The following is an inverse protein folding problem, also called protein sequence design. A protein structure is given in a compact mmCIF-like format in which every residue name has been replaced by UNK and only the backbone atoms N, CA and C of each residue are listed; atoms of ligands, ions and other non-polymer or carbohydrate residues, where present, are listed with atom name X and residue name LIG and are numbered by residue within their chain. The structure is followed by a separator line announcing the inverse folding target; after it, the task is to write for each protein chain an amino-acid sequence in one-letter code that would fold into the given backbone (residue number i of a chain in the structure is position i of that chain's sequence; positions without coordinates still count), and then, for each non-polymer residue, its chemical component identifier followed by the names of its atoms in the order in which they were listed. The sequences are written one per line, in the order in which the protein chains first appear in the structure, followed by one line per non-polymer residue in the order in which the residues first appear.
data_IF_374217193460
#
_entry.id   IF_374217193460
#
_cell.length_a   1.000
_cell.length_b   1.000
_cell.length_c   1.000
_cell.angle_alpha   90.00
_cell.angle_beta   90.00
_cell.angle_gamma   90.00
#
_symmetry.space_group_name_H-M   'P 1'
#
loop_
_entity.id
_entity.type
_entity.pdbx_description
1 polymer ?
#
# COMPACT_ATOMS: atom_id res chain seq x y z
N UNK A 1 9.56 -30.75 13.16
CA UNK A 1 8.83 -31.28 12.38
C UNK A 1 8.75 -32.89 13.07
N UNK A 2 7.82 -34.03 12.60
CA UNK A 2 7.80 -35.45 12.82
C UNK A 2 9.18 -35.44 11.67
N UNK A 3 10.09 -36.91 12.53
CA UNK A 3 11.24 -37.21 11.11
C UNK A 3 10.56 -38.01 10.21
N UNK A 4 10.90 -36.93 9.21
CA UNK A 4 10.44 -37.55 7.79
C UNK A 4 10.90 -39.12 7.49
N UNK A 5 9.89 -39.72 7.27
CA UNK A 5 10.25 -41.70 6.76
C UNK A 5 11.12 -41.68 5.54
N UNK A 6 12.12 -42.20 5.72
CA UNK A 6 13.20 -43.03 5.02
C UNK A 6 12.93 -44.00 4.31
N UNK A 7 11.40 -44.98 4.97
CA UNK A 7 11.29 -45.72 3.70
C UNK A 7 9.91 -45.66 3.13
N UNK A 8 9.32 -46.23 2.11
CA UNK A 8 8.08 -45.87 1.52
C UNK A 8 6.73 -46.20 2.70
N UNK A 9 6.02 -45.41 3.40
CA UNK A 9 5.10 -45.52 4.00
C UNK A 9 3.69 -46.14 3.28
N UNK A 10 3.09 -46.86 3.75
CA UNK A 10 1.99 -47.30 3.10
C UNK A 10 0.59 -46.71 3.25
N UNK A 11 0.92 -45.97 4.86
CA UNK A 11 0.12 -45.29 5.78
C UNK A 11 0.04 -43.37 5.78
N UNK A 12 -0.42 -42.31 5.23
CA UNK A 12 0.18 -41.32 5.53
C UNK A 12 0.16 -40.59 6.86
N UNK A 13 1.10 -39.61 7.37
CA UNK A 13 1.26 -39.29 8.84
C UNK A 13 0.30 -38.08 8.93
N UNK A 14 -0.62 -38.66 10.22
CA UNK A 14 -1.98 -37.96 10.28
C UNK A 14 -1.86 -36.32 11.11
N UNK A 15 -1.62 -35.34 10.56
CA UNK A 15 -1.92 -34.01 11.41
C UNK A 15 -3.35 -34.03 11.63
N UNK A 16 -3.44 -33.97 13.03
CA UNK A 16 -5.12 -33.35 13.76
C UNK A 16 -4.80 -32.16 13.61
N UNK A 17 -4.18 -31.34 14.92
CA UNK A 17 -4.20 -30.58 14.94
C UNK A 17 -3.06 -29.26 14.39
N UNK A 18 -3.30 -27.96 13.99
CA UNK A 18 -2.37 -27.37 13.74
C UNK A 18 -1.35 -26.13 15.15
N UNK A 19 -0.28 -26.27 14.75
CA UNK A 19 0.63 -25.67 15.80
C UNK A 19 -0.13 -23.54 15.67
N UNK A 20 -0.76 -23.65 14.85
CA UNK A 20 -1.51 -21.98 14.61
C UNK A 20 -2.79 -22.16 14.09
N UNK A 21 -3.42 -20.94 14.47
CA UNK A 21 -4.83 -21.27 13.54
C UNK A 21 -5.59 -20.13 13.88
N UNK A 22 -6.09 -19.23 12.72
CA UNK A 22 -6.30 -17.97 13.05
C UNK A 22 -8.07 -18.10 12.22
N UNK A 23 -9.06 -17.26 12.31
CA UNK A 23 -10.25 -16.98 11.47
C UNK A 23 -10.69 -15.39 11.56
N UNK A 24 -9.54 -14.75 12.26
CA UNK A 24 -9.52 -13.05 12.76
C UNK A 24 -9.11 -12.33 11.90
N UNK A 25 -8.09 -12.75 10.97
CA UNK A 25 -7.08 -12.16 10.32
C UNK A 25 -7.93 -11.36 8.89
N UNK A 26 -8.98 -12.05 8.78
CA UNK A 26 -9.46 -11.98 7.51
C UNK A 26 -11.15 -11.67 7.31
N UNK A 27 -11.79 -10.86 6.85
CA UNK A 27 -13.63 -11.55 6.90
C UNK A 27 -14.13 -11.89 5.70
N UNK A 28 -13.66 -12.23 4.72
CA UNK A 28 -13.85 -12.86 3.39
C UNK A 28 -13.11 -14.21 3.50
N UNK A 29 -13.49 -14.89 2.52
CA UNK A 29 -12.77 -16.23 2.18
C UNK A 29 -11.09 -15.74 1.89
N UNK A 30 -10.27 -16.65 2.63
CA UNK A 30 -9.20 -16.41 2.06
C UNK A 30 -8.65 -17.30 1.00
N UNK A 31 -8.01 -17.14 0.04
CA UNK A 31 -7.97 -17.40 -1.37
C UNK A 31 -6.39 -17.39 -1.70
N UNK A 32 -5.16 -16.71 -1.16
CA UNK A 32 -4.10 -16.43 -1.80
C UNK A 32 -3.03 -16.36 0.26
N UNK A 33 -2.39 -17.35 0.02
CA UNK A 33 -1.12 -17.45 1.48
C UNK A 33 0.66 -17.42 1.08
N UNK A 34 0.69 -16.58 1.50
CA UNK A 34 2.82 -17.64 1.96
C UNK A 34 2.82 -16.87 3.03
N UNK A 35 4.65 -17.32 2.98
CA UNK A 35 5.60 -17.18 3.83
C UNK A 35 6.24 -15.75 3.63
N UNK A 36 6.80 -14.58 3.99
CA UNK A 36 8.15 -13.36 3.71
C UNK A 36 8.85 -13.52 4.46
N UNK A 37 9.70 -14.65 4.71
CA UNK A 37 10.77 -14.69 6.13
C UNK A 37 9.37 -15.64 6.85
N UNK A 38 9.35 -14.97 8.59
CA UNK A 38 8.55 -15.81 9.67
C UNK A 38 7.39 -14.76 9.81
N UNK A 39 7.45 -13.77 9.00
CA UNK A 39 6.15 -13.08 8.30
C UNK A 39 5.30 -13.60 7.49
N UNK A 40 3.91 -13.79 7.44
CA UNK A 40 2.91 -14.25 6.40
C UNK A 40 2.23 -12.87 5.76
N UNK A 41 2.18 -13.20 4.32
CA UNK A 41 0.89 -12.24 3.45
C UNK A 41 0.21 -13.64 2.86
N UNK A 42 -1.33 -12.53 3.18
CA UNK A 42 -2.53 -13.23 2.90
C UNK A 42 -3.12 -12.28 2.25
N UNK A 43 -4.19 -13.01 1.59
CA UNK A 43 -5.20 -12.28 1.04
C UNK A 43 -6.91 -12.95 0.98
N UNK A 44 -7.48 -12.34 1.14
CA UNK A 44 -9.31 -12.73 0.86
C UNK A 44 -10.36 -12.06 -0.06
N UNK A 45 -11.21 -12.61 -0.39
CA UNK A 45 -12.36 -11.85 -1.16
C UNK A 45 -12.90 -10.90 -0.43
N UNK A 46 -13.36 -9.83 -0.90
CA UNK A 46 -13.59 -8.65 -0.82
C UNK A 46 -13.04 -7.31 0.12
N UNK A 47 -11.75 -8.05 0.56
CA UNK A 47 -11.04 -7.07 1.50
C UNK A 47 -10.62 -6.12 0.44
N UNK A 48 -10.08 -6.26 -0.65
CA UNK A 48 -9.64 -5.34 -1.42
C UNK A 48 -7.72 -4.93 -1.06
N UNK A 49 -7.43 -5.72 -0.19
CA UNK A 49 -5.90 -5.85 0.50
C UNK A 49 -4.95 -7.15 0.41
N UNK A 50 -4.18 -7.21 0.21
CA UNK A 50 -3.15 -7.86 0.54
C UNK A 50 -2.54 -7.92 2.10
N UNK A 51 -2.94 -8.84 2.93
CA UNK A 51 -2.19 -8.10 4.56
C UNK A 51 -0.70 -8.81 4.46
N UNK A 52 0.11 -8.09 5.10
CA UNK A 52 1.25 -8.67 5.73
C UNK A 52 1.42 -8.69 7.43
N UNK A 53 1.18 -9.47 7.85
CA UNK A 53 0.85 -10.21 9.36
C UNK A 53 1.92 -10.71 10.13
N UNK A 54 2.17 -11.07 11.51
CA UNK A 54 2.62 -12.14 11.94
C UNK A 54 2.34 -13.02 12.94
N UNK A 55 2.69 -14.22 13.17
CA UNK A 55 1.90 -14.96 13.88
C UNK A 55 3.18 -14.65 15.28
N UNK A 56 2.36 -14.46 17.02
CA UNK A 56 3.11 -13.76 18.16
C UNK A 56 4.01 -15.07 18.10
N UNK A 57 5.25 -14.89 18.91
CA UNK A 57 6.36 -15.73 19.54
C UNK A 57 6.52 -16.56 18.19
N UNK A 58 6.06 -16.50 16.82
CA UNK A 58 6.97 -17.28 15.95
C UNK A 58 8.44 -17.22 15.29
N UNK A 59 9.32 -18.33 15.29
CA UNK A 59 9.91 -18.57 14.49
C UNK A 59 10.86 -19.52 13.95
N UNK A 60 11.64 -19.61 12.41
CA UNK A 60 11.47 -20.42 11.44
C UNK A 60 13.61 -21.02 12.77
N UNK A 61 14.08 -20.09 12.95
CA UNK A 61 15.12 -20.35 13.67
C UNK A 61 15.20 -21.11 15.12
N UNK A 62 14.27 -21.45 15.52
CA UNK A 62 13.75 -22.60 16.39
C UNK A 62 13.49 -23.96 16.41
N UNK A 63 13.82 -24.90 17.07
CA UNK A 63 13.69 -26.63 16.85
C UNK A 63 12.03 -26.03 16.29
N UNK A 64 11.13 -26.93 15.47
CA UNK A 64 10.04 -27.38 14.69
C UNK A 64 9.28 -27.80 15.53
N UNK A 65 7.96 -28.11 16.10
CA UNK A 65 7.57 -28.26 17.23
C UNK A 65 6.95 -29.57 17.50
N UNK A 66 6.72 -30.58 18.40
CA UNK A 66 6.38 -31.69 18.35
C UNK A 66 5.04 -31.78 18.35
N UNK A 67 4.26 -32.86 17.22
CA UNK A 67 2.53 -32.72 17.43
C UNK A 67 1.98 -32.90 18.83
N UNK A 68 2.47 -33.35 19.70
CA UNK A 68 1.90 -33.55 20.70
C UNK A 68 1.23 -32.02 21.52
N UNK A 69 1.93 -31.13 20.89
CA UNK A 69 2.10 -29.50 21.55
C UNK A 69 0.91 -28.79 20.85
N UNK A 70 0.25 -29.40 19.87
CA UNK A 70 -0.84 -28.23 19.08
C UNK A 70 -1.74 -28.35 19.72
N UNK A 71 -2.50 -26.50 20.07
CA UNK A 71 -3.41 -26.45 20.47
C UNK A 71 -4.88 -26.93 19.92
N UNK A 72 -5.26 -27.75 20.96
CA UNK A 72 -6.56 -28.17 20.38
C UNK A 72 -8.00 -27.66 21.06
N UNK A 73 -8.78 -27.43 20.37
CA UNK A 73 -10.35 -26.66 20.08
C UNK A 73 -10.65 -26.98 21.42
N UNK A 74 -10.56 -27.66 22.49
CA UNK A 74 -11.38 -27.97 23.52
C UNK A 74 -10.11 -26.99 24.92
N UNK A 75 -8.99 -26.69 24.67
CA UNK A 75 -8.22 -25.78 25.78
C UNK A 75 -8.63 -24.55 25.70
N UNK A 76 -9.18 -23.67 24.80
CA UNK A 76 -10.27 -22.41 25.39
C UNK A 76 -11.10 -23.08 26.55
N UNK A 77 -10.75 -22.18 27.57
CA UNK A 77 -11.70 -21.69 28.63
C UNK A 77 -11.84 -20.39 28.03
N UNK A 78 -13.72 -19.99 27.82
CA UNK A 78 -13.69 -18.39 27.65
C UNK A 78 -13.30 -17.76 29.00
N UNK A 79 -12.64 -16.73 28.90
CA UNK A 79 -12.40 -15.95 30.56
C UNK A 79 -13.34 -14.93 30.01
N UNK A 80 -13.60 -14.40 29.00
CA UNK A 80 -15.20 -13.10 28.61
C UNK A 80 -15.92 -13.85 27.65
N UNK A 81 -17.06 -13.28 27.54
CA UNK A 81 -18.12 -13.20 26.53
C UNK A 81 -17.10 -12.79 24.83
N UNK A 82 -16.18 -11.79 24.73
CA UNK A 82 -15.85 -11.12 23.64
C UNK A 82 -14.91 -12.28 23.16
N UNK A 83 -15.58 -12.44 21.76
CA UNK A 83 -15.43 -14.01 20.93
C UNK A 83 -13.81 -14.09 20.00
N UNK A 84 -13.19 -12.99 20.54
CA UNK A 84 -11.88 -13.36 18.97
C UNK A 84 -10.83 -14.41 19.97
N UNK A 85 -11.04 -14.51 21.39
CA UNK A 85 -10.37 -15.16 21.75
C UNK A 85 -10.37 -16.92 21.61
N UNK A 86 -11.81 -17.00 20.64
CA UNK A 86 -12.51 -18.24 20.53
C UNK A 86 -11.46 -18.91 18.83
N UNK A 87 -11.64 -17.54 18.03
CA UNK A 87 -11.41 -17.41 16.43
C UNK A 87 -9.58 -17.49 16.48
N UNK A 88 -8.79 -17.41 17.14
CA UNK A 88 -7.71 -17.30 17.38
C UNK A 88 -6.84 -18.90 18.15
N UNK A 89 -6.41 -19.81 18.07
CA UNK A 89 -5.51 -20.24 18.77
C UNK A 89 -3.68 -20.59 18.23
N UNK A 90 -2.97 -20.57 19.49
CA UNK A 90 -1.54 -20.53 19.18
C UNK A 90 -0.61 -21.36 20.05
N UNK A 91 0.37 -22.40 19.38
CA UNK A 91 1.37 -22.63 19.91
C UNK A 91 2.27 -21.58 20.76
N UNK A 92 2.78 -21.43 19.80
CA UNK A 92 3.85 -19.99 19.82
C UNK A 92 3.40 -18.63 21.54
N UNK A 93 2.34 -18.51 21.33
CA UNK A 93 1.58 -17.90 22.52
C UNK A 93 0.73 -18.13 22.78
N UNK A 94 0.63 -19.44 23.62
CA UNK A 94 -0.76 -19.87 24.35
C UNK A 94 -1.75 -19.43 25.19
N UNK A 95 -1.43 -18.07 25.79
CA UNK A 95 -2.32 -17.63 25.96
C UNK A 95 -1.56 -15.62 26.32
N UNK A 96 -2.62 -14.84 25.76
CA UNK A 96 -2.19 -13.06 25.85
C UNK A 96 -2.27 -12.35 27.35
N UNK A 97 -1.28 -11.63 26.91
CA UNK A 97 -1.03 -11.14 28.64
C UNK A 97 -1.42 -9.92 28.07
N UNK A 98 -0.92 -8.68 29.40
CA UNK A 98 -0.66 -7.17 28.98
C UNK A 98 0.17 -6.82 28.13
N UNK A 99 1.43 -7.12 27.97
CA UNK A 99 2.59 -7.12 27.74
C UNK A 99 2.17 -8.13 26.04
N UNK A 100 2.02 -8.82 25.64
CA UNK A 100 1.22 -9.98 24.57
C UNK A 100 0.16 -9.75 24.20
N UNK A 101 -0.73 -8.99 24.30
CA UNK A 101 -2.61 -8.61 23.96
C UNK A 101 -3.36 -9.49 23.08
N UNK A 102 -2.28 -10.13 21.96
CA UNK A 102 -2.63 -10.68 20.60
C UNK A 102 -1.46 -12.03 20.50
N UNK A 103 -1.91 -13.21 19.62
CA UNK A 103 -1.44 -14.16 19.41
C UNK A 103 -1.06 -13.92 18.31
N UNK A 104 -1.32 -12.77 17.32
CA UNK A 104 -0.73 -11.92 15.68
C UNK A 104 -1.13 -10.85 15.93
N UNK A 105 -0.33 -10.32 15.09
CA UNK A 105 -0.49 -8.78 14.67
C UNK A 105 -0.12 -8.47 12.99
N UNK A 106 -1.28 -7.71 12.54
CA UNK A 106 -1.06 -7.36 11.23
C UNK A 106 -0.28 -6.06 11.12
N UNK A 107 0.62 -5.75 10.45
CA UNK A 107 2.36 -5.41 10.21
C UNK A 107 1.81 -4.54 9.27
N UNK A 108 1.27 -4.23 8.03
CA UNK A 108 1.26 -3.60 6.62
C UNK A 108 -0.37 -4.19 5.94
N UNK A 109 -0.73 -3.32 5.11
CA UNK A 109 -1.89 -3.63 4.02
C UNK A 109 -1.61 -2.82 2.78
N UNK A 110 -1.51 -3.59 1.68
CA UNK A 110 -1.15 -3.42 0.51
C UNK A 110 -2.43 -3.39 -0.84
N UNK A 111 -2.24 -2.24 -1.24
CA UNK A 111 -3.79 -1.79 -1.47
C UNK A 111 -4.00 -2.50 -3.04
N UNK A 112 -4.88 -3.68 -3.14
CA UNK A 112 -5.65 -4.16 -4.56
C UNK A 112 -7.02 -3.54 -5.26
N UNK A 113 -6.84 -2.38 -5.00
CA UNK A 113 -8.37 -2.28 -5.73
C UNK A 113 -9.02 -2.77 -6.80
N UNK A 114 -10.45 -3.14 -7.20
CA UNK A 114 -10.98 -3.03 -8.23
C UNK A 114 -11.07 -4.90 -7.94
N UNK A 115 -10.88 -5.61 -6.84
CA UNK A 115 -11.26 -7.16 -6.92
C UNK A 115 -12.48 -7.25 -6.83
N UNK A 116 -13.53 -7.05 -6.21
CA UNK A 116 -14.97 -7.13 -5.81
C UNK A 116 -15.26 -8.06 -5.49
N UNK A 117 -16.31 -8.92 -6.10
CA UNK A 117 -16.36 -10.13 -5.78
C UNK A 117 -15.94 -11.53 -5.98
N UNK A 118 -14.39 -11.10 -6.37
CA UNK A 118 -13.61 -11.77 -7.28
C UNK A 118 -12.46 -12.77 -6.46
N UNK A 119 -12.84 -13.55 -6.28
CA UNK A 119 -11.28 -14.58 -5.36
C UNK A 119 -10.79 -15.62 -6.41
N UNK A 120 -9.88 -16.41 -5.85
CA UNK A 120 -8.99 -17.73 -6.35
C UNK A 120 -8.16 -16.47 -7.39
N UNK A 121 -7.55 -15.53 -6.85
CA UNK A 121 -6.73 -14.63 -7.35
C UNK A 121 -5.03 -14.89 -6.44
N UNK A 122 -4.35 -15.14 -6.70
CA UNK A 122 -2.88 -14.78 -6.38
C UNK A 122 -1.60 -14.02 -6.35
N UNK A 123 -0.69 -13.65 -5.52
CA UNK A 123 0.15 -12.87 -5.38
C UNK A 123 1.33 -13.75 -6.11
N UNK A 124 2.14 -13.14 -6.07
CA UNK A 124 3.63 -13.56 -6.44
C UNK A 124 4.81 -12.46 -5.68
N UNK A 125 5.64 -13.17 -4.69
CA UNK A 125 6.59 -12.36 -3.98
C UNK A 125 8.06 -13.07 -4.85
N UNK A 126 8.59 -12.17 -5.31
CA UNK A 126 10.17 -12.13 -5.63
C UNK A 126 11.01 -12.09 -4.46
N UNK A 127 11.41 -12.91 -3.82
CA UNK A 127 12.01 -12.75 -2.82
C UNK A 127 13.69 -13.75 -2.66
N UNK A 128 14.75 -13.15 -3.18
CA UNK A 128 15.77 -13.63 -3.33
C UNK A 128 17.29 -13.11 -2.76
N UNK A 129 17.95 -13.64 -2.23
CA UNK A 129 19.26 -12.78 -1.53
C UNK A 129 19.61 -11.95 -2.56
N UNK A 130 20.29 -10.84 -1.96
CA UNK A 130 20.94 -9.81 -3.17
C UNK A 130 20.22 -9.00 -3.79
N UNK A 131 18.68 -9.15 -3.73
CA UNK A 131 17.92 -8.29 -4.59
C UNK A 131 16.72 -8.05 -3.33
N UNK A 132 16.45 -6.35 -3.93
CA UNK A 132 15.13 -6.00 -3.32
C UNK A 132 13.59 -6.92 -3.44
N UNK A 133 13.20 -7.92 -2.50
CA UNK A 133 12.08 -8.06 -2.17
C UNK A 133 10.77 -7.46 -3.31
N UNK A 134 10.40 -7.92 -3.98
CA UNK A 134 9.22 -7.37 -4.62
C UNK A 134 7.33 -8.37 -4.94
N UNK A 135 6.94 -7.69 -4.19
CA UNK A 135 5.46 -8.11 -4.38
C UNK A 135 4.77 -7.83 -5.61
N UNK A 136 3.93 -8.89 -6.42
CA UNK A 136 3.31 -8.61 -7.87
C UNK A 136 1.77 -9.01 -7.64
N UNK A 137 1.10 -8.36 -7.71
CA UNK A 137 -0.21 -8.66 -7.81
C UNK A 137 -1.56 -8.01 -9.11
N UNK A 138 -2.20 -8.97 -9.72
CA UNK A 138 -3.08 -8.65 -10.78
C UNK A 138 -4.72 -8.88 -10.23
N UNK A 139 -5.46 -7.55 -10.23
CA UNK A 139 -6.68 -7.10 -9.62
C UNK A 139 -7.72 -7.95 -10.80
N UNK A 140 -8.69 -7.84 -10.86
CA UNK A 140 -9.64 -7.66 -11.93
C UNK A 140 -10.39 -7.16 -12.58
N UNK A 141 -9.61 -5.95 -12.59
CA UNK A 141 -9.72 -4.59 -13.69
C UNK A 141 -8.29 -4.12 -14.63
N UNK A 142 -7.72 -5.35 -14.84
CA UNK A 142 -6.51 -5.72 -15.56
C UNK A 142 -5.33 -5.02 -15.64
N UNK A 143 -5.51 -4.28 -14.20
CA UNK A 143 -4.24 -3.48 -13.77
C UNK A 143 -2.75 -4.78 -12.84
N UNK A 144 -2.08 -4.67 -13.44
CA UNK A 144 -0.79 -5.28 -12.37
C UNK A 144 -0.13 -4.20 -11.62
N UNK A 145 0.15 -4.70 -10.11
CA UNK A 145 0.21 -3.61 -9.20
C UNK A 145 1.52 -4.48 -8.62
N UNK A 146 2.72 -3.60 -8.41
CA UNK A 146 4.05 -3.84 -7.64
C UNK A 146 4.35 -3.45 -6.38
N UNK A 147 4.94 -3.43 -5.66
CA UNK A 147 5.12 -2.86 -4.59
C UNK A 147 6.95 -3.57 -4.48
N UNK A 148 7.74 -2.40 -4.13
CA UNK A 148 9.03 -2.75 -3.78
C UNK A 148 9.47 -2.75 -2.80
N UNK A 149 9.51 -3.56 -1.48
CA UNK A 149 9.44 -3.90 0.08
C UNK A 149 10.59 -3.23 0.50
N UNK A 150 11.96 -2.95 -0.20
CA UNK A 150 12.98 -2.17 0.26
C UNK A 150 12.55 -0.39 0.12
N UNK A 151 11.79 -0.13 -0.51
CA UNK A 151 11.31 1.56 -0.63
C UNK A 151 10.73 1.65 0.85
N UNK A 152 10.29 0.73 1.55
CA UNK A 152 9.33 1.25 2.85
C UNK A 152 9.78 1.38 3.79
N UNK A 153 11.13 0.75 3.91
CA UNK A 153 12.56 1.18 4.45
C UNK A 153 13.31 2.25 4.67
N UNK A 154 13.88 2.45 3.51
CA UNK A 154 14.50 3.69 2.85
C UNK A 154 13.34 5.00 2.44
N UNK A 155 11.95 4.53 2.24
CA UNK A 155 11.22 5.75 3.24
C UNK A 155 11.10 6.15 4.34
N UNK A 156 10.54 5.14 5.54
CA UNK A 156 10.74 5.26 6.50
C UNK A 156 12.27 6.19 7.31
N UNK A 157 13.95 5.66 7.22
CA UNK A 157 14.93 6.19 6.91
C UNK A 157 15.06 8.02 6.70
N UNK A 158 14.39 8.05 5.54
CA UNK A 158 14.41 9.42 4.63
C UNK A 158 13.50 10.38 5.66
N UNK A 159 12.09 9.45 6.16
CA UNK A 159 11.46 10.78 7.35
C UNK A 159 11.96 10.78 8.64
N UNK A 160 12.13 9.90 9.19
CA UNK A 160 13.57 10.08 10.40
C UNK A 160 14.55 11.59 10.28
N UNK A 161 15.13 10.91 8.76
CA UNK A 161 15.94 12.71 8.52
C UNK A 161 14.98 13.60 7.85
N UNK A 162 14.01 13.50 7.84
CA UNK A 162 13.21 14.97 7.78
C UNK A 162 12.48 15.44 8.81
N UNK A 163 12.61 14.56 10.10
CA UNK A 163 11.96 15.28 10.75
C UNK A 163 12.56 15.25 12.44
N UNK A 164 13.89 14.81 12.26
CA UNK A 164 15.13 15.40 12.27
C UNK A 164 15.15 16.83 13.80
N UNK A 165 14.48 17.20 14.56
CA UNK A 165 14.80 18.29 15.36
C UNK A 165 16.21 18.75 15.42
N UNK A 166 16.96 18.09 15.71
CA UNK A 166 18.58 18.75 15.54
C UNK A 166 19.52 18.85 14.38
N UNK A 167 19.10 18.56 13.37
CA UNK A 167 19.40 18.70 12.00
C UNK A 167 19.77 19.92 11.63
N UNK A 168 21.31 19.61 11.25
CA UNK A 168 22.10 21.25 10.86
C UNK A 168 21.55 21.68 9.60
N UNK A 169 21.07 22.71 9.81
CA UNK A 169 20.44 23.04 8.53
C UNK A 169 21.57 23.86 7.45
N UNK A 170 22.54 24.31 8.35
CA UNK A 170 23.98 24.51 7.37
C UNK A 170 24.59 23.33 5.86
N UNK A 171 24.05 22.27 6.75
CA UNK A 171 25.17 20.95 6.05
C UNK A 171 23.62 20.16 4.56
N UNK A 172 24.18 20.21 3.42
CA UNK A 172 23.67 20.26 2.23
C UNK A 172 22.93 18.49 2.52
N UNK A 173 21.50 18.46 2.83
CA UNK A 173 21.06 17.25 2.46
C UNK A 173 21.78 16.36 1.96
N UNK A 174 21.67 14.64 2.69
CA UNK A 174 21.63 13.58 1.62
C UNK A 174 20.67 13.39 0.58
N UNK A 175 20.90 13.26 -0.49
CA UNK A 175 20.27 13.13 -1.82
C UNK A 175 19.54 12.32 -1.76
N UNK A 176 18.21 12.50 -1.64
CA UNK A 176 16.46 11.76 -2.04
C UNK A 176 16.58 10.25 -3.16
N UNK A 177 16.19 9.63 -2.76
CA UNK A 177 16.07 8.25 -3.63
C UNK A 177 15.43 8.95 -5.31
N UNK A 178 15.72 8.63 -6.20
CA UNK A 178 15.27 8.81 -7.24
C UNK A 178 14.21 8.70 -7.77
N UNK A 179 13.24 7.82 -7.29
CA UNK A 179 12.22 7.30 -7.14
C UNK A 179 10.83 7.83 -6.50
N UNK A 180 11.76 8.48 -5.58
CA UNK A 180 10.82 9.67 -4.08
C UNK A 180 10.65 11.11 -4.95
N UNK A 181 9.77 10.78 -6.25
CA UNK A 181 9.57 12.50 -6.21
C UNK A 181 8.83 13.25 -5.97
N UNK A 182 9.06 14.58 -5.85
CA UNK A 182 7.94 15.66 -5.30
C UNK A 182 7.73 15.38 -6.53
N UNK A 183 5.82 16.04 -5.95
CA UNK A 183 5.04 16.93 -6.69
C UNK A 183 5.20 18.72 -7.06
N UNK A 184 5.28 18.35 -8.19
CA UNK A 184 5.98 20.03 -8.97
C UNK A 184 4.46 20.90 -8.79
N UNK A 185 3.81 21.60 -8.45
CA UNK A 185 2.24 22.11 -8.83
C UNK A 185 2.95 22.75 -10.03
N UNK A 186 1.79 22.33 -10.85
CA UNK A 186 1.78 22.78 -12.53
C UNK A 186 0.97 24.39 -12.55
N UNK A 187 1.15 25.50 -12.02
CA UNK A 187 0.43 26.50 -12.09
C UNK A 187 -0.29 26.34 -13.48
N UNK A 188 -1.52 26.52 -12.55
CA UNK A 188 -2.93 26.78 -13.95
C UNK A 188 -2.93 27.52 -14.55
N UNK A 189 -2.39 27.88 -15.67
CA UNK A 189 -2.63 28.93 -16.69
C UNK A 189 -4.57 29.72 -16.49
N UNK A 190 -4.72 30.36 -15.89
CA UNK A 190 -5.82 31.34 -15.80
C UNK A 190 -6.62 31.36 -17.00
N UNK A 191 -8.01 30.68 -16.88
CA UNK A 191 -8.71 31.03 -18.10
C UNK A 191 -9.12 31.90 -19.07
N UNK A 192 -8.05 33.14 -18.70
CA UNK A 192 -7.67 34.46 -19.77
C UNK A 192 -6.36 34.61 -19.89
N UNK A 193 -5.36 33.54 -19.57
CA UNK A 193 -3.96 32.79 -20.15
C UNK A 193 -3.12 34.39 -20.29
N UNK A 194 -3.04 35.01 -19.04
CA UNK A 194 -1.98 36.22 -18.49
C UNK A 194 -0.95 35.63 -18.15
N UNK A 195 0.38 35.03 -18.51
CA UNK A 195 1.85 35.51 -18.05
C UNK A 195 1.59 36.73 -17.41
N UNK A 196 2.23 36.73 -16.64
CA UNK A 196 2.36 37.79 -15.71
C UNK A 196 3.57 38.53 -15.93
N UNK A 197 4.04 38.84 -17.00
CA UNK A 197 5.14 40.15 -16.89
C UNK A 197 6.77 39.64 -17.81
N UNK A 198 6.41 40.55 -19.21
CA UNK A 198 7.40 41.45 -19.40
C UNK A 198 6.66 42.60 -20.02
N UNK A 199 7.17 43.93 -19.45
CA UNK A 199 6.29 45.23 -20.03
C UNK A 199 7.45 46.27 -20.78
N UNK A 200 6.96 45.75 -22.37
CA UNK A 200 7.29 46.81 -23.55
C UNK A 200 6.79 47.46 -24.11
N UNK A 201 6.74 48.47 -24.57
CA UNK A 201 5.87 49.50 -25.94
C UNK A 201 6.24 49.70 -26.79
N UNK A 202 5.07 49.54 -27.16
CA UNK A 202 4.57 49.63 -28.69
C UNK A 202 3.10 50.03 -29.12
N UNK A 203 2.88 50.79 -30.03
CA UNK A 203 1.38 51.11 -30.40
C UNK A 203 0.88 51.44 -31.90
N UNK A 204 -0.31 51.81 -31.38
CA UNK A 204 -0.38 52.11 -33.22
C UNK A 204 -1.86 51.28 -33.65
N UNK A 205 -2.79 52.13 -34.38
CA UNK A 205 -3.99 51.78 -35.48
C UNK A 205 -5.08 50.72 -34.69
N UNK A 206 -6.33 50.46 -35.02
CA UNK A 206 -7.63 50.08 -35.53
C UNK A 206 -7.67 50.41 -36.77
N UNK A 207 -8.53 50.19 -37.24
CA UNK A 207 -9.59 50.08 -37.52
C UNK A 207 -10.64 48.78 -38.31
N UNK A 208 -11.88 49.02 -37.74
CA UNK A 208 -13.06 48.52 -38.27
C UNK A 208 -13.41 46.74 -38.96
N UNK A 209 -14.29 46.35 -38.37
CA UNK A 209 -15.11 45.12 -39.39
C UNK A 209 -16.48 45.24 -38.21
N UNK A 210 -17.48 43.99 -39.03
CA UNK A 210 -19.11 44.34 -38.29
C UNK A 210 -19.98 43.54 -38.74
N UNK A 211 -20.47 42.56 -37.82
CA UNK A 211 -21.78 42.57 -37.81
C UNK A 211 -22.23 41.50 -36.83
N UNK A 212 -23.18 42.16 -35.86
CA UNK A 212 -24.66 40.85 -35.56
C UNK A 212 -24.74 39.57 -35.89
N UNK A 213 -25.05 38.70 -34.77
CA UNK A 213 -26.62 39.12 -33.75
C UNK A 213 -26.50 37.83 -32.91
N UNK A 214 -27.64 37.34 -31.89
CA UNK A 214 -28.88 38.33 -31.61
C UNK A 214 -29.19 37.30 -30.34
N UNK A 215 -30.25 38.02 -29.55
CA UNK A 215 -30.94 37.31 -28.87
C UNK A 215 -30.67 36.54 -27.04
N UNK A 216 -30.40 37.26 -26.06
CA UNK A 216 -31.98 37.18 -24.63
C UNK A 216 -31.38 35.56 -23.87
N UNK A 217 -31.69 36.21 -22.48
CA UNK A 217 -32.55 37.15 -21.86
C UNK A 217 -32.41 37.17 -20.13
N UNK A 218 -32.92 38.17 -19.42
CA UNK A 218 -33.32 37.52 -18.02
C UNK A 218 -32.53 37.41 -16.72
N UNK A 219 -32.31 37.74 -15.98
CA UNK A 219 -33.19 38.45 -14.99
C UNK A 219 -32.75 39.04 -13.90
N UNK A 220 -32.86 40.36 -13.45
CA UNK A 220 -33.28 40.88 -11.84
C UNK A 220 -32.19 41.04 -10.59
N UNK A 221 -32.10 41.92 -10.26
CA UNK A 221 -31.34 42.24 -8.69
C UNK A 221 -29.99 42.72 -8.13
N UNK A 222 -29.79 43.41 -7.90
CA UNK A 222 -30.64 43.98 -6.94
C UNK A 222 -29.67 45.19 -5.88
N UNK A 223 -28.95 45.59 -5.86
CA UNK A 223 -28.24 46.80 -5.19
C UNK A 223 -27.96 46.44 -3.85
N UNK A 224 -27.00 47.19 -2.95
CA UNK A 224 -26.72 47.17 -1.65
C UNK A 224 -25.28 47.00 -1.17
N UNK A 225 -24.49 48.62 -0.80
CA UNK A 225 -23.65 48.80 -0.09
C UNK A 225 -23.08 48.26 0.96
N UNK A 226 -21.79 47.57 1.49
CA UNK A 226 -21.36 47.31 2.89
C UNK A 226 -19.95 46.78 2.82
N UNK A 227 -19.27 47.73 3.72
CA UNK A 227 -17.63 47.28 4.29
C UNK A 227 -17.67 48.29 5.18
N UNK A 228 -16.70 47.63 6.32
CA UNK A 228 -15.45 47.97 6.58
C UNK A 228 -14.94 46.98 7.74
N UNK A 229 -13.78 46.89 7.78
CA UNK A 229 -12.71 47.22 9.08
C UNK A 229 -13.04 45.53 9.23
N UNK A 230 -12.24 44.39 9.31
CA UNK A 230 -10.80 44.68 9.79
C UNK A 230 -10.37 44.89 11.37
N UNK A 231 -9.99 43.77 12.25
CA UNK A 231 -9.16 43.38 12.91
C UNK A 231 -8.23 42.42 13.23
N UNK A 232 -7.09 42.89 13.11
CA UNK A 232 -5.57 42.19 13.17
C UNK A 232 -4.92 41.64 14.20
N UNK A 233 -4.93 40.33 14.81
CA UNK A 233 -4.28 39.78 16.16
C UNK A 233 -3.32 38.85 15.48
N UNK A 234 -1.70 39.57 15.12
CA UNK A 234 -0.67 39.09 14.96
C UNK A 234 -0.15 38.17 15.69
N UNK A 235 0.32 37.33 16.08
CA UNK A 235 0.49 35.94 16.94
C UNK A 235 2.15 35.02 16.02
N UNK A 236 3.25 36.06 15.66
CA UNK A 236 4.47 35.25 15.39
C UNK A 236 5.07 33.94 15.31
N UNK A 237 4.46 32.43 14.77
CA UNK A 237 4.88 31.84 14.62
C UNK A 237 5.72 32.09 13.34
N UNK A 238 7.03 31.20 12.99
CA UNK A 238 8.04 31.43 11.66
C UNK A 238 7.12 30.25 11.57
N UNK A 239 6.21 30.39 10.18
CA UNK A 239 6.01 29.63 9.25
C UNK A 239 7.03 28.84 8.68
N UNK A 240 7.78 27.69 9.07
CA UNK A 240 8.74 27.07 8.37
C UNK A 240 8.00 26.21 6.90
N UNK A 241 8.41 26.73 5.98
CA UNK A 241 7.48 26.83 4.92
C UNK A 241 7.99 25.55 4.64
N UNK A 242 6.81 24.54 4.60
CA UNK A 242 7.39 22.73 3.96
C UNK A 242 8.13 22.42 3.11
N UNK A 243 9.66 21.78 3.46
CA UNK A 243 10.34 21.28 2.24
C UNK A 243 10.11 21.08 1.16
N UNK A 244 8.98 20.53 1.26
CA UNK A 244 7.64 19.53 0.40
C UNK A 244 6.44 19.50 0.29
N UNK A 245 5.38 20.28 -0.67
CA UNK A 245 3.98 20.27 -0.48
C UNK A 245 3.68 19.54 0.67
N UNK A 246 2.23 19.74 0.86
CA UNK A 246 1.48 18.78 1.45
C UNK A 246 1.17 17.43 1.02
N UNK A 247 0.90 18.15 -0.61
CA UNK A 247 0.56 16.70 -1.68
C UNK A 247 1.46 15.95 -1.96
N UNK A 248 2.41 16.70 -2.14
CA UNK A 248 4.25 15.75 -1.79
C UNK A 248 4.20 14.51 -1.01
N UNK A 249 3.92 14.93 0.20
CA UNK A 249 3.83 14.35 1.65
C UNK A 249 3.29 13.12 1.79
N UNK A 250 1.63 13.69 1.21
CA UNK A 250 0.83 12.82 1.23
C UNK A 250 0.61 11.45 0.00
N UNK A 251 1.19 11.59 -1.14
CA UNK A 251 1.39 11.22 -2.60
C UNK A 251 2.98 10.29 -2.16
N UNK A 252 4.00 10.70 -1.29
CA UNK A 252 4.85 9.76 -0.26
C UNK A 252 4.03 8.76 0.59
N UNK A 253 3.61 9.35 1.60
CA UNK A 253 2.87 8.75 2.43
C UNK A 253 2.08 7.46 2.17
N UNK A 254 1.18 7.94 1.12
CA UNK A 254 -0.03 6.71 1.21
C UNK A 254 0.46 5.69 -0.02
N UNK A 255 1.92 6.02 -0.57
CA UNK A 255 2.68 4.35 -1.11
C UNK A 255 3.54 4.01 -0.22
N UNK A 256 4.08 4.60 0.80
CA UNK A 256 5.59 4.17 1.28
C UNK A 256 5.62 4.43 2.81
N UNK A 257 4.39 4.99 3.42
CA UNK A 257 4.09 4.69 4.64
C UNK A 257 4.03 3.25 5.76
N UNK A 258 4.21 3.30 6.84
CA UNK A 258 4.30 2.09 7.79
C UNK A 258 3.84 2.42 8.80
N UNK A 259 3.17 3.53 9.13
CA UNK A 259 3.10 4.12 10.77
C UNK A 259 1.75 3.47 11.21
N UNK A 260 0.78 3.73 10.29
CA UNK A 260 -0.85 2.52 10.92
C UNK A 260 -0.75 1.14 9.97
N UNK A 261 -1.09 0.13 10.55
CA UNK A 261 -1.23 -0.99 9.89
C UNK A 261 -2.11 -1.29 9.12
N UNK A 262 -3.05 -0.27 9.33
CA UNK A 262 -4.41 -0.80 8.78
C UNK A 262 -4.76 0.79 7.42
N UNK A 263 -3.91 1.49 7.15
CA UNK A 263 -4.04 2.51 5.89
C UNK A 263 -2.77 1.94 4.70
N UNK A 264 -3.76 1.31 3.68
CA UNK A 264 -3.14 0.34 2.60
C UNK A 264 -2.65 1.01 1.80
N UNK A 265 -1.21 0.47 1.84
CA UNK A 265 -0.42 1.54 0.66
C UNK A 265 -0.09 1.15 -0.61
N UNK A 266 -0.61 2.16 -1.77
CA UNK A 266 -0.50 2.37 -2.95
C UNK A 266 0.31 1.53 -3.86
N UNK A 267 0.09 0.47 -4.88
CA UNK A 267 1.05 0.02 -5.54
C UNK A 267 2.14 1.39 -6.05
N UNK A 268 3.94 0.82 -5.54
CA UNK A 268 4.53 1.99 -6.50
C UNK A 268 4.64 2.12 -7.65
N UNK A 269 4.56 0.97 -8.75
CA UNK A 269 4.37 0.92 -9.80
C UNK A 269 2.89 -0.20 -10.40
N UNK A 270 1.97 0.51 -11.07
CA UNK A 270 0.87 -0.28 -11.76
C UNK A 270 0.87 -0.36 -13.25
N UNK A 271 0.55 -1.31 -13.96
CA UNK A 271 1.22 -1.53 -15.33
C UNK A 271 -0.63 -1.86 -15.64
N UNK A 272 -1.38 -1.70 -16.67
CA UNK A 272 -2.55 -2.21 -17.36
C UNK A 272 -2.24 -2.52 -18.19
N UNK A 273 -3.56 -4.26 -18.53
CA UNK A 273 -3.98 -5.03 -19.36
C UNK A 273 -4.59 -3.76 -20.81
N UNK A 274 -4.31 -4.18 -21.64
CA UNK A 274 -5.12 -3.69 -22.86
C UNK A 274 -6.29 -4.27 -23.47
N UNK A 275 -6.47 -5.35 -22.37
CA UNK A 275 -7.85 -5.96 -22.75
C UNK A 275 -8.57 -6.04 -21.34
N UNK A 276 -10.02 -6.50 -20.96
CA UNK A 276 -10.42 -6.92 -20.11
C UNK A 276 -9.93 -8.16 -19.36
N UNK A 277 -9.27 -8.16 -17.96
CA UNK A 277 -8.61 -8.99 -17.73
C UNK A 277 -8.63 -9.42 -16.01
N UNK A 278 -9.04 -10.57 -15.70
CA UNK A 278 -9.08 -10.81 -14.55
C UNK A 278 -7.60 -11.78 -13.80
N UNK A 279 -6.76 -11.27 -13.54
CA UNK A 279 -5.40 -11.79 -12.45
C UNK A 279 -5.77 -13.16 -11.78
N UNK A 280 -5.13 -14.18 -12.20
CA UNK A 280 -5.28 -15.37 -11.45
C UNK A 280 -3.89 -15.60 -10.46
N UNK A 281 -3.11 -15.68 -11.19
CA UNK A 281 -1.03 -16.06 -10.85
C UNK A 281 -0.65 -15.05 -11.07
N UNK A 282 0.38 -14.39 -10.39
CA UNK A 282 1.76 -13.93 -10.61
C UNK A 282 3.01 -14.81 -10.31
N UNK A 283 3.81 -14.90 -11.21
CA UNK A 283 5.36 -15.92 -10.78
C UNK A 283 6.32 -14.76 -11.24
N UNK A 284 7.58 -14.71 -11.09
CA UNK A 284 8.95 -14.57 -11.22
C UNK A 284 10.15 -15.72 -11.52
N UNK A 285 10.78 -15.01 -12.72
CA UNK A 285 11.58 -15.70 -13.04
C UNK A 285 13.14 -15.99 -11.82
N UNK A 286 13.61 -16.99 -11.70
CA UNK A 286 14.78 -16.71 -10.62
C UNK A 286 15.81 -15.76 -10.25
N UNK A 287 16.32 -15.00 -11.50
CA UNK A 287 16.94 -13.50 -11.45
C UNK A 287 16.15 -12.50 -11.54
N UNK A 288 14.44 -12.75 -11.37
CA UNK A 288 13.66 -11.96 -10.99
C UNK A 288 13.53 -10.66 -12.25
N UNK A 289 14.36 -10.95 -13.05
CA UNK A 289 14.37 -10.05 -14.48
C UNK A 289 13.11 -9.97 -15.43
N UNK A 290 12.21 -11.13 -15.10
CA UNK A 290 10.74 -11.03 -15.72
C UNK A 290 9.44 -11.29 -14.87
N UNK A 291 8.39 -11.00 -14.75
CA UNK A 291 7.03 -11.27 -14.01
C UNK A 291 6.19 -11.29 -14.96
N UNK A 292 5.77 -13.09 -14.78
CA UNK A 292 4.31 -13.29 -16.01
C UNK A 292 3.30 -13.53 -14.84
N UNK A 293 2.20 -12.62 -15.14
CA UNK A 293 0.86 -13.08 -15.02
C UNK A 293 -0.28 -13.51 -15.99
N UNK A 294 -1.18 -14.65 -14.98
CA UNK A 294 -1.88 -15.82 -15.61
C UNK A 294 -3.32 -15.36 -15.40
N UNK A 295 -3.99 -15.22 -16.53
CA UNK A 295 -5.28 -14.90 -16.16
C UNK A 295 -6.31 -15.00 -16.82
N UNK A 296 -7.70 -14.40 -16.98
CA UNK A 296 -9.04 -14.67 -17.73
C UNK A 296 -8.79 -15.28 -18.89
N UNK A 297 -9.39 -15.68 -20.11
CA UNK A 297 -9.72 -15.68 -21.39
C UNK A 297 -8.16 -16.45 -21.94
N UNK A 298 -7.37 -17.76 -21.45
CA UNK A 298 -6.17 -17.90 -21.43
C UNK A 298 -5.05 -17.00 -21.74
N UNK A 299 -5.04 -15.90 -21.24
CA UNK A 299 -4.16 -14.32 -21.74
C UNK A 299 -2.76 -14.74 -20.67
N UNK A 300 -2.11 -14.14 -21.12
CA UNK A 300 -0.64 -14.19 -20.42
C UNK A 300 -0.03 -13.35 -20.50
N UNK A 301 0.64 -12.34 -19.44
CA UNK A 301 0.85 -11.06 -19.68
C UNK A 301 2.72 -11.20 -19.18
N UNK A 302 3.33 -10.92 -20.11
CA UNK A 302 5.22 -11.08 -19.57
C UNK A 302 5.66 -9.95 -19.36
N UNK A 303 6.19 -9.29 -18.16
CA UNK A 303 6.78 -8.22 -18.10
C UNK A 303 8.19 -7.74 -17.74
N UNK A 304 9.02 -7.39 -18.05
CA UNK A 304 10.61 -7.12 -18.27
C UNK A 304 10.69 -6.08 -17.44
N UNK A 305 12.25 -6.31 -16.53
CA UNK A 305 13.08 -5.37 -16.12
C UNK A 305 14.54 -5.53 -16.43
N UNK A 306 15.34 -4.33 -16.25
CA UNK A 306 16.73 -4.51 -16.70
C UNK A 306 17.15 -5.50 -18.71
N UNK A 307 16.28 -5.06 -19.00
CA UNK A 307 16.42 -5.33 -20.34
C UNK A 307 17.80 -4.76 -20.69
N UNK A 308 18.37 -5.37 -22.14
CA UNK A 308 19.43 -5.03 -22.45
C UNK A 308 19.50 -4.48 -23.98
#
# INVERSE_FOLDING_TARGET
MPDLPTEPVVTPLQVHYPHFSTSAVHSGIVDCVAFCGDCILSRACHDNVIVLWRIEGFSSEGPPPPQSDAPTAQAVVPTSLDDQSRLTRSYFVPATTPECPSQYTRLLEFHTPNCGPQFFMRFGLHHVPGQNPVLAFCNAGGNILFWDLHRLSVYHDVMLALHDPQRDRTQPRAPLPTWLKAIIPRQRADMFGRIKGVREKRAVTAPNGARQSSASSSSRGGGGSGAPASVSSAGGAEETTPEFSAETLESWASKYSTEDPHEPVKAHRTESSAATFVGRQAAWSPGGEWCVVVGSSNTTLILQRWAN
#
